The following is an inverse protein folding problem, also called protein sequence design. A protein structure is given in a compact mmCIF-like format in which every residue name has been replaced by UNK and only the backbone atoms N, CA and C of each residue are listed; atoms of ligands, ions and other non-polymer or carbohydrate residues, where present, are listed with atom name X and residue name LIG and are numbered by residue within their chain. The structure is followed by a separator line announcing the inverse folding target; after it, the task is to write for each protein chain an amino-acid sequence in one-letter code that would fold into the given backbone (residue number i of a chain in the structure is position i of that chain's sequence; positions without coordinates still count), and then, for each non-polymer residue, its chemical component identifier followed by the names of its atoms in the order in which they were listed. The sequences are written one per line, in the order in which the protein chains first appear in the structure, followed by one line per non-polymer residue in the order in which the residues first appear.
data_IF_910404643064
#
_entry.id   IF_910404643064
#
_cell.length_a   1.000
_cell.length_b   1.000
_cell.length_c   1.000
_cell.angle_alpha   90.00
_cell.angle_beta   90.00
_cell.angle_gamma   90.00
#
_symmetry.space_group_name_H-M   'P 1'
#
loop_
_entity.id
_entity.type
_entity.pdbx_description
1 polymer ?
#
# COMPACT_ATOMS: atom_id res chain seq x y z
N UNK A 1 12.44 10.51 -3.04
CA UNK A 1 13.43 10.05 -3.69
C UNK A 1 12.97 8.49 -3.71
N UNK A 2 13.28 7.54 -5.03
CA UNK A 2 13.18 6.33 -5.26
C UNK A 2 14.08 5.51 -4.57
N UNK A 3 13.56 4.20 -3.18
CA UNK A 3 14.84 3.76 -2.98
C UNK A 3 14.53 2.30 -3.85
N UNK A 4 14.82 2.59 -4.98
CA UNK A 4 15.13 1.49 -5.88
C UNK A 4 16.57 0.97 -6.01
N UNK A 5 16.40 -0.51 -5.22
CA UNK A 5 18.24 -0.84 -5.94
C UNK A 5 18.34 -1.05 -7.30
N UNK A 6 17.72 -1.73 -8.02
CA UNK A 6 17.85 -1.62 -9.75
C UNK A 6 16.21 -1.82 -10.19
N UNK A 7 16.67 -1.53 -11.45
CA UNK A 7 15.31 -1.55 -12.18
C UNK A 7 15.71 -2.79 -13.83
N UNK A 8 14.68 -3.25 -14.50
CA UNK A 8 14.72 -4.07 -15.52
C UNK A 8 13.72 -3.59 -16.86
N UNK A 9 14.68 -3.59 -17.82
CA UNK A 9 14.27 -3.24 -18.62
C UNK A 9 14.42 -3.71 -20.39
N UNK A 10 12.90 -4.15 -20.75
CA UNK A 10 13.28 -5.12 -22.06
C UNK A 10 14.39 -3.95 -23.14
N UNK A 11 14.96 -4.62 -23.80
CA UNK A 11 16.07 -4.22 -24.98
C UNK A 11 15.28 -4.36 -26.31
N UNK A 12 15.53 -3.24 -26.72
CA UNK A 12 14.59 -3.52 -28.31
C UNK A 12 15.53 -3.91 -29.32
N UNK A 13 15.55 -4.39 -30.21
CA UNK A 13 16.39 -4.83 -31.56
C UNK A 13 16.95 -3.81 -32.14
N UNK A 14 16.67 -2.21 -31.67
CA UNK A 14 17.18 -1.23 -32.35
C UNK A 14 18.17 -0.37 -31.78
N UNK A 15 18.62 -0.97 -30.07
CA UNK A 15 19.85 -0.43 -29.31
C UNK A 15 20.85 -0.57 -29.46
N UNK A 16 21.67 -0.07 -30.00
CA UNK A 16 23.32 -0.26 -30.11
C UNK A 16 23.96 -0.65 -29.10
N UNK A 17 24.96 -1.86 -29.17
CA UNK A 17 25.71 -2.30 -27.98
C UNK A 17 26.79 -1.60 -26.99
N UNK A 18 27.51 0.13 -27.86
CA UNK A 18 28.18 0.43 -27.40
C UNK A 18 27.48 1.31 -26.23
N UNK A 19 26.47 1.37 -25.46
CA UNK A 19 25.80 2.16 -24.08
C UNK A 19 25.55 1.17 -23.33
N UNK A 20 26.31 -0.12 -23.31
CA UNK A 20 26.12 -1.00 -21.99
C UNK A 20 27.56 -1.67 -21.73
N UNK A 21 27.22 -1.94 -20.66
CA UNK A 21 28.19 -2.73 -20.18
C UNK A 21 27.80 -3.93 -19.45
N UNK A 22 28.95 -5.32 -19.94
CA UNK A 22 28.19 -6.56 -19.27
C UNK A 22 29.12 -7.18 -17.94
N UNK A 23 27.87 -7.80 -17.41
CA UNK A 23 28.44 -8.42 -15.88
C UNK A 23 27.95 -10.29 -16.33
N UNK A 24 28.46 -10.76 -16.02
CA UNK A 24 28.17 -11.80 -14.90
C UNK A 24 27.26 -12.21 -13.86
N UNK A 25 26.24 -12.19 -14.00
CA UNK A 25 25.29 -12.57 -12.65
C UNK A 25 24.93 -13.77 -12.24
N UNK A 26 25.34 -14.73 -10.90
CA UNK A 26 24.62 -15.82 -10.77
C UNK A 26 25.22 -16.84 -11.98
N UNK A 27 26.55 -16.52 -12.73
CA UNK A 27 26.36 -17.89 -14.13
C UNK A 27 25.19 -16.99 -15.31
N UNK A 28 24.74 -15.82 -15.34
CA UNK A 28 23.62 -14.99 -16.51
C UNK A 28 24.62 -13.96 -17.16
N UNK A 29 24.96 -13.67 -18.30
CA UNK A 29 25.70 -12.32 -18.67
C UNK A 29 24.33 -11.68 -18.79
N UNK A 30 24.41 -10.48 -18.37
CA UNK A 30 23.45 -9.51 -18.71
C UNK A 30 24.14 -8.07 -18.97
N UNK A 31 23.17 -7.29 -20.10
CA UNK A 31 23.81 -5.68 -20.13
C UNK A 31 23.09 -4.91 -19.10
N UNK A 32 23.54 -4.06 -18.58
CA UNK A 32 23.28 -2.56 -17.80
C UNK A 32 24.14 -1.60 -18.24
N UNK A 33 22.91 -0.46 -17.89
CA UNK A 33 23.48 1.10 -17.99
C UNK A 33 23.22 1.57 -16.64
N UNK A 34 23.91 2.48 -16.04
CA UNK A 34 23.28 3.58 -15.25
C UNK A 34 22.31 4.25 -15.47
N UNK A 35 21.04 4.16 -14.96
CA UNK A 35 19.46 5.40 -14.75
C UNK A 35 20.48 6.65 -14.77
N UNK A 36 20.18 7.93 -15.86
CA UNK A 36 20.89 8.64 -16.29
C UNK A 36 20.54 10.12 -14.93
N UNK A 37 19.13 10.08 -14.68
CA UNK A 37 18.33 11.20 -13.60
C UNK A 37 18.83 10.17 -11.62
N UNK A 38 19.12 9.38 -11.99
CA UNK A 38 19.09 8.39 -10.39
C UNK A 38 20.01 7.49 -9.69
N UNK A 39 20.75 7.35 -10.59
CA UNK A 39 22.22 6.54 -11.06
C UNK A 39 21.62 5.15 -10.13
N UNK A 40 20.81 4.70 -10.33
CA UNK A 40 20.85 3.19 -9.77
C UNK A 40 20.96 2.44 -11.34
N UNK A 41 21.42 1.07 -11.02
CA UNK A 41 21.85 0.49 -12.12
C UNK A 41 20.08 -0.21 -12.87
N UNK A 42 20.40 -0.45 -14.21
CA UNK A 42 19.29 -0.77 -15.07
C UNK A 42 19.73 -2.12 -15.85
N UNK A 43 18.94 -3.33 -15.48
CA UNK A 43 19.56 -4.67 -16.33
C UNK A 43 18.87 -4.35 -17.74
N UNK A 44 19.36 -5.14 -18.70
CA UNK A 44 18.35 -4.80 -19.98
C UNK A 44 18.78 -6.17 -20.52
N UNK A 45 17.90 -6.97 -20.67
CA UNK A 45 17.79 -8.29 -21.28
C UNK A 45 16.95 -8.35 -22.59
N UNK A 46 16.77 -9.42 -23.62
CA UNK A 46 15.77 -9.76 -24.61
C UNK A 46 14.54 -10.14 -23.77
N UNK A 47 12.99 -10.07 -24.12
CA UNK A 47 11.82 -10.45 -23.65
C UNK A 47 11.96 -12.09 -23.21
N UNK A 48 12.54 -12.96 -24.06
CA UNK A 48 12.63 -14.42 -23.41
C UNK A 48 13.10 -14.74 -22.30
N UNK A 49 14.27 -14.03 -22.47
CA UNK A 49 15.51 -14.32 -20.84
C UNK A 49 14.62 -13.78 -19.81
N UNK A 50 14.07 -12.55 -19.57
CA UNK A 50 13.46 -12.15 -18.70
C UNK A 50 13.27 -12.69 -17.04
N UNK A 51 12.72 -13.95 -17.56
CA UNK A 51 12.73 -15.14 -16.06
C UNK A 51 14.20 -15.49 -15.51
N UNK A 52 15.28 -15.70 -16.74
CA UNK A 52 16.21 -16.14 -16.19
C UNK A 52 17.30 -14.61 -15.47
N UNK A 53 16.76 -13.80 -16.16
CA UNK A 53 16.94 -12.56 -15.68
C UNK A 53 17.14 -12.26 -13.95
N UNK A 54 15.69 -12.39 -14.00
CA UNK A 54 15.12 -11.72 -12.71
C UNK A 54 15.45 -12.94 -11.88
N UNK A 55 15.34 -14.03 -12.21
CA UNK A 55 15.61 -15.14 -11.29
C UNK A 55 17.48 -15.34 -10.50
N UNK A 56 18.51 -14.80 -11.71
CA UNK A 56 19.45 -14.71 -11.28
C UNK A 56 20.03 -13.37 -10.09
N UNK A 57 19.24 -12.17 -10.82
CA UNK A 57 19.34 -11.10 -9.30
C UNK A 57 18.61 -11.61 -8.43
N UNK A 58 17.88 -12.31 -8.22
CA UNK A 58 17.13 -12.71 -6.85
C UNK A 58 18.28 -13.65 -6.21
N UNK A 59 18.82 -14.78 -6.57
CA UNK A 59 19.86 -15.14 -6.27
C UNK A 59 21.02 -14.42 -5.75
N UNK A 60 21.14 -13.57 -6.62
CA UNK A 60 22.45 -12.57 -6.22
C UNK A 60 22.28 -11.87 -5.00
N UNK A 61 21.05 -11.03 -4.98
CA UNK A 61 20.77 -10.32 -3.71
C UNK A 61 20.33 -11.46 -2.52
N UNK A 62 19.88 -12.25 -2.69
CA UNK A 62 19.63 -13.48 -1.13
C UNK A 62 21.36 -13.83 -1.19
N UNK A 63 22.29 -13.99 -1.94
CA UNK A 63 23.67 -14.10 -1.85
C UNK A 63 23.94 -12.89 -1.37
N UNK A 64 24.23 -12.04 -1.21
CA UNK A 64 24.92 -11.15 -1.19
C UNK A 64 24.24 -10.49 0.35
N UNK A 65 23.00 -9.73 0.48
CA UNK A 65 22.55 -9.40 1.86
C UNK A 65 21.51 -10.28 2.41
N UNK A 66 21.84 -11.76 2.20
CA UNK A 66 21.62 -12.79 3.04
C UNK A 66 19.68 -13.26 3.12
N UNK A 67 19.24 -13.19 4.40
CA UNK A 67 17.67 -13.67 4.50
C UNK A 67 17.63 -12.50 5.92
N UNK A 68 18.36 -11.36 5.72
CA UNK A 68 18.32 -10.40 6.71
C UNK A 68 17.63 -9.61 6.09
N UNK A 69 17.68 -8.89 4.93
CA UNK A 69 17.02 -8.12 4.22
C UNK A 69 15.89 -8.54 3.27
N UNK A 70 14.60 -7.77 3.52
CA UNK A 70 13.62 -7.93 2.44
C UNK A 70 13.62 -6.72 1.58
N UNK A 71 12.89 -7.13 0.07
CA UNK A 71 13.23 -6.33 -1.07
C UNK A 71 11.88 -7.05 -1.52
N UNK A 72 11.37 -5.81 -2.47
CA UNK A 72 10.07 -5.66 -3.18
C UNK A 72 10.12 -5.66 -4.68
N UNK A 73 9.30 -6.62 -5.59
CA UNK A 73 9.24 -6.92 -6.41
C UNK A 73 8.18 -5.97 -7.13
N UNK A 74 8.73 -4.64 -7.80
CA UNK A 74 7.87 -3.70 -8.15
C UNK A 74 7.07 -3.99 -9.62
N UNK A 75 5.86 -4.53 -10.02
CA UNK A 75 5.39 -5.36 -11.42
C UNK A 75 4.03 -4.53 -11.63
N UNK A 76 4.05 -4.21 -12.91
CA UNK A 76 2.48 -4.36 -13.27
C UNK A 76 1.90 -5.40 -13.83
N UNK A 77 0.76 -5.44 -13.48
CA UNK A 77 -0.46 -6.60 -14.18
C UNK A 77 -0.38 -6.78 -15.97
N UNK A 78 0.14 -8.05 -16.03
CA UNK A 78 0.30 -8.43 -17.29
C UNK A 78 2.06 -8.99 -17.38
N UNK A 79 2.69 -8.22 -16.53
CA UNK A 79 4.13 -8.56 -16.79
C UNK A 79 4.12 -9.94 -15.99
N UNK A 80 5.16 -10.71 -16.20
CA UNK A 80 5.59 -11.65 -16.06
C UNK A 80 6.07 -11.54 -13.92
N UNK A 81 5.50 -12.42 -13.55
CA UNK A 81 5.79 -12.89 -12.09
C UNK A 81 6.46 -13.51 -11.64
N UNK A 82 7.80 -13.07 -11.26
CA UNK A 82 8.77 -14.32 -10.37
C UNK A 82 8.28 -14.91 -9.50
N UNK A 83 8.18 -16.17 -9.53
CA UNK A 83 7.92 -17.21 -8.43
C UNK A 83 9.38 -17.94 -7.89
N UNK A 84 9.51 -16.12 -6.59
CA UNK A 84 10.48 -16.99 -6.43
C UNK A 84 10.73 -16.98 -4.44
N UNK A 85 11.68 -17.60 -3.68
CA UNK A 85 11.26 -17.34 -2.31
C UNK A 85 11.88 -15.98 -1.43
N UNK A 86 10.88 -15.89 -0.60
CA UNK A 86 11.38 -14.38 0.35
C UNK A 86 11.36 -13.58 -0.28
N UNK A 87 10.76 -13.47 -1.71
CA UNK A 87 10.20 -12.08 -2.45
C UNK A 87 8.80 -11.44 -2.25
N UNK A 88 8.78 -10.47 -2.12
CA UNK A 88 7.69 -9.65 -1.71
C UNK A 88 6.99 -9.07 -2.46
N UNK A 89 6.10 -9.45 -3.00
CA UNK A 89 5.04 -8.84 -3.99
C UNK A 89 4.26 -7.45 -4.00
N UNK A 90 4.69 -6.54 -4.86
CA UNK A 90 3.70 -5.41 -5.27
C UNK A 90 3.57 -5.06 -6.51
N UNK A 91 1.98 -5.06 -7.02
CA UNK A 91 1.71 -5.36 -8.15
C UNK A 91 0.50 -3.82 -8.40
N UNK A 92 1.45 -3.33 -9.42
CA UNK A 92 0.38 -2.04 -10.02
C UNK A 92 -0.55 -2.37 -11.00
N UNK A 93 -1.60 -1.85 -11.29
CA UNK A 93 -2.80 -2.03 -12.21
C UNK A 93 -3.11 -0.71 -12.32
N UNK A 94 -2.36 -0.01 -13.16
CA UNK A 94 -2.71 1.23 -13.56
C UNK A 94 -2.91 1.48 -15.38
N UNK A 95 -4.02 0.75 -15.56
CA UNK A 95 -4.05 0.74 -17.46
C UNK A 95 -4.49 1.84 -18.09
N UNK A 96 -4.95 3.05 -17.53
CA UNK A 96 -5.10 4.26 -17.98
C UNK A 96 -6.74 3.97 -18.62
N UNK A 97 -7.31 2.99 -18.27
CA UNK A 97 -8.82 2.18 -18.68
C UNK A 97 -9.01 1.93 -17.37
N UNK A 98 -10.96 1.61 -17.65
CA UNK A 98 -11.56 0.86 -16.36
C UNK A 98 -11.23 -0.28 -16.71
N UNK A 99 -10.79 -1.15 -15.34
CA UNK A 99 -10.94 -2.83 -15.14
C UNK A 99 -12.61 -3.09 -15.49
N UNK A 100 -12.72 -3.51 -16.58
CA UNK A 100 -13.99 -4.07 -16.71
C UNK A 100 -14.55 -5.36 -16.86
N UNK A 101 -13.15 -6.31 -17.01
CA UNK A 101 -13.43 -7.69 -16.80
C UNK A 101 -12.00 -8.06 -15.24
N UNK A 102 -12.89 -8.30 -14.05
CA UNK A 102 -11.55 -8.43 -13.07
C UNK A 102 -11.64 -10.35 -13.12
N UNK A 103 -12.14 -11.07 -13.81
CA UNK A 103 -11.26 -12.58 -13.20
C UNK A 103 -10.35 -13.43 -13.54
N UNK A 104 -9.44 -12.49 -14.85
CA UNK A 104 -7.92 -12.33 -15.44
C UNK A 104 -6.80 -11.89 -14.34
N UNK A 105 -8.19 -10.57 -13.13
CA UNK A 105 -6.98 -10.30 -12.21
C UNK A 105 -6.92 -11.11 -10.85
N UNK A 106 -8.40 -11.80 -10.63
CA UNK A 106 -8.51 -12.50 -9.41
C UNK A 106 -7.90 -13.71 -9.97
N UNK A 107 -8.07 -14.71 -10.36
CA UNK A 107 -7.01 -15.86 -10.87
C UNK A 107 -5.49 -15.69 -10.99
N UNK A 108 -5.40 -14.27 -11.23
CA UNK A 108 -3.69 -13.97 -11.33
C UNK A 108 -3.20 -13.42 -9.96
N UNK A 109 -3.99 -13.20 -8.56
CA UNK A 109 -4.00 -12.70 -7.65
C UNK A 109 -4.40 -13.75 -6.46
N UNK A 110 -5.03 -14.81 -7.28
CA UNK A 110 -5.07 -15.75 -6.25
C UNK A 110 -4.10 -16.83 -6.80
N UNK A 111 -2.51 -16.90 -7.78
CA UNK A 111 -1.98 -17.93 -7.95
C UNK A 111 -0.96 -17.21 -7.60
N UNK A 112 -0.95 -15.89 -7.77
CA UNK A 112 0.57 -14.62 -6.76
C UNK A 112 0.94 -15.41 -5.88
N UNK A 113 2.15 -15.52 -5.40
CA UNK A 113 2.82 -16.04 -3.43
C UNK A 113 2.27 -14.46 -2.80
N UNK A 114 2.60 -14.46 -1.55
CA UNK A 114 2.91 -13.41 -0.17
C UNK A 114 2.69 -11.80 -0.97
N UNK A 115 1.12 -11.36 -0.98
CA UNK A 115 0.85 -10.17 -1.72
C UNK A 115 1.25 -8.67 -0.64
N UNK A 116 2.47 -7.97 -0.65
CA UNK A 116 2.29 -7.16 -0.15
C UNK A 116 1.67 -6.05 -0.10
N UNK A 117 1.58 -5.26 -1.30
CA UNK A 117 1.04 -4.44 -2.31
C UNK A 117 0.21 -4.63 -3.09
N UNK A 118 -1.14 -3.75 -3.58
CA UNK A 118 -1.68 -3.92 -4.65
C UNK A 118 -1.84 -2.03 -4.74
N UNK A 119 -1.70 -1.66 -5.67
CA UNK A 119 -2.10 -0.47 -6.28
C UNK A 119 -2.92 -0.41 -7.61
N UNK A 120 -4.13 -0.23 -7.52
CA UNK A 120 -4.98 0.01 -8.71
C UNK A 120 -5.98 1.56 -8.86
N UNK A 121 -6.27 1.25 -10.14
CA UNK A 121 -7.20 2.17 -10.40
C UNK A 121 -9.05 1.35 -10.65
N UNK A 122 -9.83 1.47 -9.64
CA UNK A 122 -11.09 0.17 -9.89
C UNK A 122 -12.32 0.92 -9.94
N UNK A 123 -13.42 0.75 -10.85
CA UNK A 123 -14.42 1.43 -10.81
C UNK A 123 -15.21 0.69 -9.61
N UNK A 124 -15.35 -0.42 -9.21
CA UNK A 124 -16.07 -1.36 -8.18
C UNK A 124 -15.21 -1.76 -7.56
N UNK A 125 -14.78 -2.31 -5.93
CA UNK A 125 -14.31 -2.70 -5.32
C UNK A 125 -15.27 -4.55 -5.06
N UNK A 126 -16.15 -4.25 -5.42
CA UNK A 126 -17.39 -5.43 -5.30
C UNK A 126 -17.06 -6.17 -6.82
N UNK A 127 -16.53 -6.15 -7.53
CA UNK A 127 -16.10 -6.76 -8.30
C UNK A 127 -15.48 -8.21 -8.54
N UNK A 128 -14.65 -7.63 -7.29
CA UNK A 128 -13.71 -9.17 -6.40
C UNK A 128 -15.01 -10.31 -6.02
N UNK A 129 -14.37 -11.19 -5.99
CA UNK A 129 -15.21 -12.00 -4.79
C UNK A 129 -14.71 -11.75 -3.42
N UNK A 130 -15.71 -11.94 -2.36
CA UNK A 130 -15.06 -11.43 -0.82
C UNK A 130 -14.08 -12.21 -0.34
N UNK A 131 -14.12 -13.39 -0.89
CA UNK A 131 -12.75 -14.58 -0.32
C UNK A 131 -11.40 -13.71 -1.30
N UNK A 132 -11.72 -12.90 -1.94
CA UNK A 132 -10.00 -12.81 -2.82
C UNK A 132 -9.03 -12.39 -2.41
N UNK A 133 -7.79 -12.90 -2.67
CA UNK A 133 -6.68 -12.58 -2.20
C UNK A 133 -6.56 -10.64 -2.06
N UNK A 134 -7.16 -10.18 -3.11
CA UNK A 134 -7.44 -8.79 -3.07
C UNK A 134 -7.03 -8.07 -1.35
N UNK A 135 -8.32 -8.51 -0.68
CA UNK A 135 -8.94 -7.60 0.60
C UNK A 135 -7.62 -8.32 1.17
N UNK A 136 -6.82 -9.41 1.59
CA UNK A 136 -5.81 -9.77 2.19
C UNK A 136 -4.67 -9.23 2.34
N UNK A 137 -4.33 -8.66 1.05
CA UNK A 137 -2.95 -8.01 0.60
C UNK A 137 -2.67 -6.87 1.81
N UNK A 138 -1.20 -6.61 2.74
CA UNK A 138 -0.85 -6.39 3.51
C UNK A 138 -1.20 -4.71 3.48
N UNK A 139 -0.44 -4.07 2.14
CA UNK A 139 -1.14 -2.62 2.17
C UNK A 139 -2.05 -2.44 0.46
N UNK A 140 -2.31 -1.30 0.36
CA UNK A 140 -3.51 -1.47 -0.57
C UNK A 140 -3.60 0.18 -0.72
N UNK A 141 -3.20 0.45 -2.22
CA UNK A 141 -3.31 2.13 -2.77
C UNK A 141 -4.70 1.91 -3.76
N UNK A 142 -5.61 2.60 -3.67
CA UNK A 142 -6.57 2.48 -4.78
C UNK A 142 -7.15 4.17 -5.47
N UNK A 143 -7.63 3.80 -6.33
CA UNK A 143 -8.10 5.13 -6.82
C UNK A 143 -9.77 4.40 -7.29
N UNK A 144 -10.86 4.89 -6.51
CA UNK A 144 -11.92 4.36 -6.69
C UNK A 144 -12.96 5.45 -7.20
N UNK A 145 -13.64 5.16 -8.46
CA UNK A 145 -14.55 6.26 -9.50
C UNK A 145 -15.69 6.40 -8.32
N UNK A 146 -16.53 5.05 -8.15
CA UNK A 146 -17.42 5.00 -7.63
C UNK A 146 -17.85 4.78 -6.18
N UNK A 147 -18.93 5.17 -5.40
CA UNK A 147 -19.60 4.96 -4.47
C UNK A 147 -19.38 3.75 -3.62
N UNK A 148 -18.64 3.25 -3.58
CA UNK A 148 -18.38 1.80 -2.99
C UNK A 148 -17.24 1.53 -2.02
N UNK A 149 -16.79 2.62 -1.14
CA UNK A 149 -16.09 2.46 -0.37
C UNK A 149 -16.84 1.48 1.22
N UNK A 150 -17.77 1.71 1.41
CA UNK A 150 -18.13 0.35 2.43
C UNK A 150 -17.75 -0.85 2.56
N UNK A 151 -18.22 -1.26 1.12
CA UNK A 151 -17.97 -2.82 0.92
C UNK A 151 -16.34 -3.21 0.73
N UNK A 152 -15.36 -1.81 0.43
CA UNK A 152 -14.20 -2.45 0.99
C UNK A 152 -13.57 -1.97 2.15
N UNK A 153 -13.77 -1.40 3.00
CA UNK A 153 -13.61 -1.22 3.88
C UNK A 153 -13.99 -2.28 5.03
N UNK A 154 -15.36 -3.17 4.95
CA UNK A 154 -15.78 -3.63 5.62
C UNK A 154 -15.21 -5.44 4.80
N UNK A 155 -14.28 -5.28 4.10
CA UNK A 155 -13.93 -6.97 3.69
C UNK A 155 -12.22 -6.56 3.64
N UNK A 156 -11.96 -5.41 3.72
CA UNK A 156 -10.24 -5.13 3.52
C UNK A 156 -9.60 -6.06 5.13
N UNK A 157 -8.58 -6.79 5.14
CA UNK A 157 -7.92 -7.45 6.15
C UNK A 157 -6.74 -6.97 6.29
N UNK A 158 -5.65 -5.94 5.65
CA UNK A 158 -4.91 -5.73 5.29
C UNK A 158 -4.04 -4.79 6.79
N UNK A 159 -2.89 -4.15 6.57
CA UNK A 159 -2.29 -3.00 7.74
C UNK A 159 -2.52 -1.86 7.27
N UNK A 160 -2.15 -1.19 6.06
CA UNK A 160 -2.36 0.19 5.47
C UNK A 160 -3.49 0.64 4.23
N UNK A 161 -4.28 1.24 4.39
CA UNK A 161 -5.09 1.35 2.90
C UNK A 161 -5.07 2.98 2.66
N UNK A 162 -4.34 3.30 1.62
CA UNK A 162 -4.45 4.81 0.84
C UNK A 162 -5.79 4.46 -0.47
N UNK A 163 -6.65 5.93 -0.20
CA UNK A 163 -8.25 5.42 -1.06
C UNK A 163 -8.06 6.76 -1.70
N UNK A 164 -7.98 6.81 -3.33
CA UNK A 164 -8.41 7.98 -3.55
C UNK A 164 -9.74 7.79 -3.97
N UNK A 165 -10.93 8.10 -3.63
CA UNK A 165 -12.56 8.37 -3.89
C UNK A 165 -12.54 9.61 -4.38
N UNK A 166 -13.46 9.25 -5.05
CA UNK A 166 -14.12 10.56 -5.55
C UNK A 166 -15.38 11.34 -5.23
N UNK A 167 -15.68 10.28 -4.48
CA UNK A 167 -17.00 10.67 -3.87
C UNK A 167 -17.18 9.56 -2.38
N UNK A 168 -17.68 10.12 -1.48
CA UNK A 168 -17.99 8.80 -0.51
C UNK A 168 -18.88 9.43 0.75
N UNK A 169 -20.00 8.37 1.23
CA UNK A 169 -20.68 8.81 2.41
C UNK A 169 -20.44 8.83 3.28
N UNK A 170 -20.52 9.88 4.53
CA UNK A 170 -20.57 10.06 6.16
C UNK A 170 -20.87 8.66 6.55
N UNK A 171 -21.80 8.08 6.15
CA UNK A 171 -22.17 7.06 6.09
C UNK A 171 -21.65 5.52 6.36
N UNK A 172 -20.64 5.50 5.12
CA UNK A 172 -19.39 4.60 4.86
C UNK A 172 -18.66 4.34 5.91
N UNK A 173 -17.97 5.48 6.42
CA UNK A 173 -16.70 5.72 7.99
C UNK A 173 -17.70 5.85 8.77
N UNK A 174 -19.26 6.45 9.17
CA UNK A 174 -19.78 5.55 10.21
C UNK A 174 -19.69 4.57 10.78
N UNK A 175 -20.28 3.88 9.50
CA UNK A 175 -20.41 2.20 9.46
C UNK A 175 -18.77 1.41 10.11
N UNK A 176 -17.72 1.82 9.37
CA UNK A 176 -16.29 1.38 9.51
C UNK A 176 -16.26 1.62 10.85
N UNK A 177 -16.34 2.70 11.42
CA UNK A 177 -15.96 2.98 13.02
C UNK A 177 -17.02 2.32 13.62
N UNK A 178 -17.94 2.05 13.88
CA UNK A 178 -18.43 1.29 14.63
C UNK A 178 -18.09 -0.24 14.49
N UNK A 179 -17.86 -0.82 13.27
CA UNK A 179 -17.02 -1.93 13.24
C UNK A 179 -15.75 -2.29 13.92
N UNK A 180 -15.08 -1.35 13.24
CA UNK A 180 -13.70 -1.26 14.48
C UNK A 180 -13.66 -0.86 16.03
N UNK A 181 -14.47 0.09 16.04
CA UNK A 181 -15.09 0.13 17.71
C UNK A 181 -15.11 -1.23 18.31
N UNK A 182 -15.97 -1.73 17.99
CA UNK A 182 -16.75 -3.42 18.46
C UNK A 182 -15.81 -4.26 18.19
N UNK A 183 -14.52 -4.35 17.65
CA UNK A 183 -13.77 -5.50 17.15
C UNK A 183 -14.01 -6.45 16.16
N UNK A 184 -15.09 -5.78 15.21
CA UNK A 184 -15.85 -6.83 14.20
C UNK A 184 -15.37 -6.84 12.91
N UNK A 185 -14.68 -5.61 12.66
CA UNK A 185 -13.75 -5.23 11.31
C UNK A 185 -12.32 -5.10 11.30
N UNK A 186 -11.24 -5.17 10.41
CA UNK A 186 -10.48 -4.48 10.44
C UNK A 186 -9.14 -4.43 11.10
N UNK A 187 -9.33 -5.52 11.87
CA UNK A 187 -8.09 -6.02 13.39
C UNK A 187 -6.74 -5.70 12.79
N UNK A 188 -6.26 -6.41 11.54
CA UNK A 188 -5.12 -5.60 11.49
C UNK A 188 -4.24 -4.11 10.94
N UNK A 189 -5.72 -3.22 10.81
CA UNK A 189 -5.27 -2.19 10.00
C UNK A 189 -4.60 -1.74 10.71
N UNK A 190 -3.55 -0.81 10.60
CA UNK A 190 -2.51 0.35 11.22
C UNK A 190 -3.14 1.85 10.81
N UNK A 191 -3.35 2.10 9.50
CA UNK A 191 -3.37 3.24 8.93
C UNK A 191 -4.19 2.94 7.38
N UNK A 192 -5.14 4.17 7.60
CA UNK A 192 -5.92 4.51 6.89
C UNK A 192 -6.27 5.98 5.89
N UNK A 193 -6.17 6.53 4.91
CA UNK A 193 -6.02 7.62 4.48
C UNK A 193 -7.21 7.39 3.59
N UNK A 194 -8.39 8.38 3.25
CA UNK A 194 -9.32 8.47 2.83
C UNK A 194 -9.34 9.87 1.81
N UNK A 195 -8.83 9.82 0.83
CA UNK A 195 -8.78 11.16 -0.15
C UNK A 195 -10.04 11.88 -0.47
N UNK A 196 -10.08 13.26 -0.74
CA UNK A 196 -11.05 14.13 -1.10
C UNK A 196 -12.47 13.76 -0.45
N UNK A 197 -12.57 14.64 0.67
CA UNK A 197 -13.76 14.55 1.83
C UNK A 197 -14.77 16.14 1.25
N UNK A 198 -16.05 15.16 0.94
CA UNK A 198 -17.45 16.28 0.26
C UNK A 198 -17.04 17.38 1.14
N UNK A 199 -16.79 18.51 0.43
CA UNK A 199 -16.98 20.07 0.47
C UNK A 199 -17.98 20.67 1.39
N UNK A 200 -19.08 19.58 1.72
CA UNK A 200 -20.22 20.08 2.52
C UNK A 200 -19.99 19.41 3.57
N UNK A 201 -18.93 18.88 4.38
CA UNK A 201 -18.51 18.26 5.46
C UNK A 201 -18.31 19.21 6.50
N UNK A 202 -19.56 19.66 7.33
CA UNK A 202 -18.67 19.84 8.67
C UNK A 202 -18.13 19.21 9.59
N UNK A 203 -16.62 19.43 9.77
CA UNK A 203 -15.60 18.64 10.29
C UNK A 203 -16.07 18.01 11.77
N UNK A 204 -16.34 18.92 12.56
CA UNK A 204 -16.72 18.98 13.93
C UNK A 204 -18.08 18.27 14.10
N UNK A 205 -19.18 18.45 13.29
CA UNK A 205 -20.49 17.23 13.51
C UNK A 205 -20.26 16.05 12.57
N UNK A 206 -18.92 15.55 12.03
CA UNK A 206 -18.56 14.79 11.84
C UNK A 206 -18.02 13.78 12.79
N UNK A 207 -17.06 14.25 12.94
CA UNK A 207 -15.76 13.92 14.29
C UNK A 207 -16.76 13.28 15.78
N UNK A 208 -17.78 14.15 15.76
CA UNK A 208 -19.08 14.09 17.09
C UNK A 208 -19.96 12.78 16.67
N UNK A 209 -20.38 13.21 15.56
CA UNK A 209 -20.70 11.53 14.74
C UNK A 209 -20.00 10.04 14.99
N UNK A 210 -19.07 10.50 14.27
CA UNK A 210 -17.90 9.17 14.62
C UNK A 210 -17.91 8.54 16.61
N UNK A 211 -18.08 9.52 17.27
CA UNK A 211 -18.44 9.47 19.04
C UNK A 211 -16.86 9.34 19.41
N UNK A 212 -15.87 10.16 18.88
CA UNK A 212 -14.34 10.66 19.31
C UNK A 212 -14.67 11.11 20.68
N UNK A 213 -12.96 10.69 21.14
CA UNK A 213 -13.09 11.23 22.99
C UNK A 213 -11.90 12.35 21.84
N UNK A 214 -11.65 12.81 23.24
CA UNK A 214 -10.42 14.05 23.00
C UNK A 214 -10.11 13.90 23.94
N UNK A 215 -8.27 14.02 23.54
CA UNK A 215 -7.34 14.70 24.60
C UNK A 215 -7.54 15.98 25.02
N UNK A 216 -7.24 16.77 25.90
CA UNK A 216 -7.15 18.02 26.48
C UNK A 216 -6.28 18.75 25.39
N UNK A 217 -7.06 19.78 24.74
CA UNK A 217 -6.88 21.01 23.63
C UNK A 217 -5.21 22.02 24.58
N UNK A 218 -5.25 21.85 25.59
CA UNK A 218 -4.02 22.26 26.37
C UNK A 218 -2.86 21.51 25.88
N UNK A 219 -2.69 20.08 25.95
CA UNK A 219 -1.52 19.15 25.55
C UNK A 219 -1.43 19.17 23.83
N UNK A 220 -0.36 18.71 23.94
CA UNK A 220 0.22 18.35 22.46
C UNK A 220 0.01 17.08 22.76
N UNK A 221 -0.41 16.46 21.42
CA UNK A 221 -1.17 15.61 21.48
C UNK A 221 -0.39 14.28 20.35
N UNK A 222 -0.29 12.92 20.49
CA UNK A 222 1.13 12.24 20.04
C UNK A 222 0.85 12.27 18.59
N UNK A 223 2.08 11.75 17.80
CA UNK A 223 1.91 12.17 16.21
C UNK A 223 2.14 10.79 15.49
N UNK A 224 1.30 10.23 15.53
CA UNK A 224 0.96 8.46 14.26
C UNK A 224 1.70 8.55 13.92
N UNK A 225 2.61 7.58 13.43
CA UNK A 225 3.29 7.62 11.78
C UNK A 225 4.11 5.92 11.91
N UNK A 226 4.08 5.57 10.50
CA UNK A 226 4.19 4.17 10.57
C UNK A 226 5.25 4.18 9.28
N UNK A 227 6.16 3.23 9.40
CA UNK A 227 6.79 2.27 7.93
C UNK A 227 5.60 2.26 7.18
N UNK A 228 5.95 2.66 6.00
CA UNK A 228 5.16 2.25 4.85
C UNK A 228 5.35 0.79 4.41
N UNK A 229 4.43 0.19 4.40
CA UNK A 229 4.38 -1.20 3.81
C UNK A 229 4.70 -1.25 2.49
N UNK A 230 4.44 -0.18 1.43
CA UNK A 230 4.86 -0.19 0.14
C UNK A 230 5.37 1.10 0.11
N UNK A 231 6.63 1.31 -0.55
CA UNK A 231 7.69 2.03 -0.23
C UNK A 231 8.01 2.92 -1.94
N UNK A 232 6.63 3.03 -2.42
CA UNK A 232 6.73 4.24 -3.50
C UNK A 232 5.79 5.57 -3.20
N UNK A 233 6.70 6.76 -3.16
CA UNK A 233 6.48 7.84 -2.76
C UNK A 233 7.67 8.81 -2.47
N UNK A 234 7.05 9.72 -1.52
CA UNK A 234 8.00 10.49 -0.82
C UNK A 234 7.97 10.34 0.57
N UNK A 235 9.11 9.88 1.50
CA UNK A 235 9.63 9.20 2.79
C UNK A 235 9.21 7.90 2.96
N UNK A 236 9.85 7.17 4.13
CA UNK A 236 9.86 5.69 4.93
C UNK A 236 8.44 5.49 5.33
N UNK A 237 7.88 6.92 5.74
CA UNK A 237 6.81 6.50 6.56
C UNK A 237 5.68 7.15 6.39
N UNK A 238 4.42 6.73 7.01
CA UNK A 238 3.14 7.07 6.78
C UNK A 238 3.01 8.42 6.93
N UNK A 239 2.06 9.31 5.93
CA UNK A 239 2.02 10.91 6.70
C UNK A 239 1.62 11.02 7.69
N UNK A 240 2.57 12.32 8.60
CA UNK A 240 1.88 12.08 10.09
C UNK A 240 0.26 12.22 10.58
N UNK A 241 -0.14 11.73 11.33
CA UNK A 241 -1.38 12.16 12.09
C UNK A 241 -1.27 12.71 13.27
N UNK A 242 -1.48 13.67 13.27
CA UNK A 242 -1.67 14.81 14.70
C UNK A 242 -3.23 14.67 14.88
N UNK A 243 -3.59 14.19 15.89
CA UNK A 243 -5.04 14.55 16.38
C UNK A 243 -5.01 14.27 17.65
N UNK A 244 -6.02 15.32 18.50
CA UNK A 244 -6.62 15.78 19.73
C UNK A 244 -8.26 14.54 19.79
N UNK A 245 -8.31 14.30 18.59
CA UNK A 245 -9.35 13.11 18.70
C UNK A 245 -8.81 11.61 18.40
N UNK A 246 -9.82 10.94 18.91
CA UNK A 246 -9.31 9.22 19.10
C UNK A 246 -10.07 8.87 19.40
N UNK A 247 -10.46 7.09 19.21
CA UNK A 247 -11.43 6.37 19.50
C UNK A 247 -10.67 4.70 19.88
N UNK A 248 -11.57 4.28 21.27
CA UNK A 248 -10.91 3.07 21.53
C UNK A 248 -11.78 1.86 20.99
N UNK A 249 -10.96 0.79 20.48
CA UNK A 249 -11.42 -0.62 20.49
C UNK A 249 -12.32 -1.35 22.28
N UNK A 250 -13.07 -1.67 21.89
CA UNK A 250 -13.99 -2.04 23.51
C UNK A 250 -13.36 -3.95 23.25
N UNK A 251 -13.02 -4.31 22.02
CA UNK A 251 -12.58 -5.59 22.24
C UNK A 251 -10.84 -6.05 22.82
N UNK A 252 -10.02 -5.24 22.78
CA UNK A 252 -9.24 -5.55 23.31
C UNK A 252 -8.35 -3.66 23.83
N UNK A 253 -8.93 -2.80 24.09
CA UNK A 253 -8.51 -1.42 24.51
C UNK A 253 -7.77 -0.80 23.89
N UNK A 254 -7.59 -1.09 22.27
CA UNK A 254 -6.56 -0.35 21.53
C UNK A 254 -7.14 0.70 21.05
N UNK A 255 -6.13 2.17 20.95
CA UNK A 255 -6.61 3.37 20.69
C UNK A 255 -6.36 3.18 18.88
N UNK A 256 -7.25 4.29 18.16
CA UNK A 256 -6.80 4.99 17.05
C UNK A 256 -6.83 6.79 17.06
N UNK A 257 -5.79 7.00 16.72
CA UNK A 257 -6.23 8.78 16.13
C UNK A 257 -7.16 8.66 15.03
N UNK A 258 -7.96 9.89 14.99
CA UNK A 258 -8.82 9.99 13.75
C UNK A 258 -8.90 11.49 13.78
N UNK A 259 -8.37 11.71 12.45
CA UNK A 259 -8.44 13.52 12.14
C UNK A 259 -8.72 13.80 10.30
N UNK A 260 -9.22 14.96 10.29
CA UNK A 260 -9.47 15.43 9.35
C UNK A 260 -8.53 16.33 9.11
N UNK A 261 -7.50 15.71 7.94
CA UNK A 261 -6.93 17.14 7.25
C UNK A 261 -6.46 17.21 6.11
N UNK A 262 -6.81 18.71 5.97
CA UNK A 262 -6.75 19.34 4.52
C UNK A 262 -8.25 18.71 4.33
N UNK A 263 -8.25 17.80 3.06
CA UNK A 263 -9.47 17.05 2.53
C UNK A 263 -9.44 15.64 2.25
N UNK A 264 -8.55 14.87 3.79
CA UNK A 264 -8.74 13.32 3.86
C UNK A 264 -8.96 13.24 5.61
N UNK A 265 -9.43 12.11 5.37
CA UNK A 265 -9.83 11.60 6.26
C UNK A 265 -8.72 10.49 6.68
N UNK A 266 -8.16 10.60 7.69
CA UNK A 266 -7.17 10.03 8.30
C UNK A 266 -7.57 9.19 9.92
N UNK A 267 -7.03 8.08 9.72
CA UNK A 267 -7.03 6.96 10.64
C UNK A 267 -5.83 6.18 10.85
N UNK A 268 -5.32 6.34 12.07
CA UNK A 268 -4.03 5.87 12.86
C UNK A 268 -4.32 4.83 13.78
N UNK A 269 -4.31 3.51 13.94
CA UNK A 269 -4.04 2.72 15.16
C UNK A 269 -2.86 2.90 15.77
N UNK A 270 -2.56 2.82 16.94
CA UNK A 270 -1.81 2.70 17.63
C UNK A 270 -1.48 1.31 18.80
N UNK A 271 -0.28 0.99 18.39
CA UNK A 271 -0.83 -0.56 19.38
C UNK A 271 0.13 -0.22 21.30
N UNK A 272 -1.12 0.51 21.40
CA UNK A 272 -1.27 0.85 22.80
C UNK A 272 -2.59 0.68 23.43
N UNK A 273 -2.45 0.51 24.65
CA UNK A 273 -3.85 1.16 25.28
C UNK A 273 -4.46 2.33 25.11
N UNK A 274 -5.71 2.79 25.47
CA UNK A 274 -6.29 4.06 26.06
C UNK A 274 -5.40 4.65 26.83
N UNK A 275 -5.13 4.10 28.38
CA UNK A 275 -4.24 4.64 29.74
C UNK A 275 -2.74 4.96 28.77
N UNK A 276 -1.93 4.06 28.09
CA UNK A 276 -0.73 3.98 27.58
C UNK A 276 -1.05 5.43 26.46
N UNK A 277 -1.80 5.60 25.66
CA UNK A 277 -1.83 6.42 24.82
C UNK A 277 -2.04 7.79 25.38
N UNK A 278 -2.81 8.05 26.56
CA UNK A 278 -3.14 9.32 27.02
C UNK A 278 -1.67 9.60 27.43
N UNK A 279 -0.42 8.88 28.19
CA UNK A 279 0.33 9.07 28.61
C UNK A 279 1.64 9.29 27.91
N UNK A 280 1.33 9.72 26.33
CA UNK A 280 2.06 9.61 25.17
C UNK A 280 1.98 11.93 24.90
N UNK A 281 0.76 12.51 25.13
CA UNK A 281 -0.11 13.51 25.49
C UNK A 281 1.16 14.35 26.20
N UNK A 282 1.67 15.68 26.14
CA UNK A 282 2.26 16.21 26.86
C UNK A 282 1.96 17.92 26.93
#
# INVERSE_FOLDING_TARGET
MWDNIMEFKDRSDYETDDEFFQLNVFGTVMNFQLHKKYYYPVAYFHPCDKESVIEAMHYYFLDFFGDTVEYQYIGNYKKFVPHLPKLSLCLCFWTGKSIGDIKPIEEYLASSPVLKNISMELDAPELFSPDSKFYQAESITLALYTRTLSAFLCRFQGRQAILHCNTWDILDIIEFMNRWKSGEGSRKLEYLNIGKIPNDIHRNEFLNALGVKHIDESTTPPTHTLPKVFKIGFGPNTDPIISHSYVVRESDNRVASVSIQKKSFCFGVWNKTEEEFLRMAK
#
